data_IF_463706887955
#
_entry.id   IF_463706887955
#
_cell.length_a   1.000
_cell.length_b   1.000
_cell.length_c   1.000
_cell.angle_alpha   90.00
_cell.angle_beta   90.00
_cell.angle_gamma   90.00
#
_symmetry.space_group_name_H-M   'P 1'
#
loop_
_entity.id
_entity.type
_entity.pdbx_description
1 polymer ?
#
# COMPACT_ATOMS: atom_id res chain seq x y z
N UNK A 1 18.08 77.10 10.71
CA UNK A 1 16.82 76.77 10.59
C UNK A 1 16.41 75.23 10.92
N UNK A 2 16.53 74.43 11.86
CA UNK A 2 16.06 74.73 13.63
C UNK A 2 15.06 73.99 13.20
N UNK A 3 14.70 72.59 14.18
CA UNK A 3 14.71 72.50 15.67
C UNK A 3 13.31 72.06 16.17
N UNK A 4 12.88 70.85 16.04
CA UNK A 4 12.86 70.15 17.63
C UNK A 4 12.05 70.52 18.52
N UNK A 5 10.87 69.60 18.92
CA UNK A 5 10.25 69.69 20.33
C UNK A 5 9.82 68.28 19.85
N UNK A 6 9.87 67.31 21.17
CA UNK A 6 10.37 67.04 22.20
C UNK A 6 9.01 67.49 23.52
N UNK A 7 8.30 66.45 23.97
CA UNK A 7 7.85 66.02 25.33
C UNK A 7 8.30 64.40 25.01
N UNK A 8 8.79 63.31 25.98
CA UNK A 8 9.34 63.62 27.17
C UNK A 8 7.54 62.95 28.31
N UNK A 9 7.90 62.00 29.24
CA UNK A 9 8.96 61.60 29.56
C UNK A 9 8.25 60.38 30.40
N UNK A 10 9.02 58.86 30.54
CA UNK A 10 10.61 58.70 30.86
C UNK A 10 10.97 57.25 31.94
N UNK A 11 12.19 56.71 30.89
CA UNK A 11 13.00 55.94 32.25
C UNK A 11 12.39 54.93 33.05
N UNK A 12 13.36 54.30 34.14
CA UNK A 12 14.89 53.36 33.60
C UNK A 12 14.78 52.03 34.42
N UNK A 13 15.71 51.09 33.86
CA UNK A 13 17.49 51.30 33.65
C UNK A 13 17.85 49.99 33.62
N UNK A 14 18.80 49.95 32.77
CA UNK A 14 20.16 49.07 32.64
C UNK A 14 20.99 48.67 33.71
N UNK A 15 21.69 47.83 33.71
CA UNK A 15 22.85 47.28 32.82
C UNK A 15 23.34 45.68 33.25
N UNK A 16 23.85 45.22 31.90
CA UNK A 16 25.30 45.58 31.42
C UNK A 16 25.76 45.08 30.76
N UNK A 17 27.34 45.30 30.08
CA UNK A 17 27.94 44.89 28.42
C UNK A 17 29.54 44.46 29.43
N UNK A 18 30.02 43.89 28.54
CA UNK A 18 30.33 43.13 27.32
C UNK A 18 31.77 42.37 27.11
N UNK A 19 32.68 41.67 25.86
CA UNK A 19 33.27 40.77 25.92
C UNK A 19 34.60 40.73 26.44
N UNK A 20 35.41 40.02 25.85
CA UNK A 20 36.79 40.14 25.87
C UNK A 20 37.43 38.54 25.58
N UNK A 21 38.20 38.05 24.51
CA UNK A 21 38.85 36.53 24.27
C UNK A 21 40.68 36.56 25.44
N UNK A 22 41.26 35.36 25.11
CA UNK A 22 42.31 34.69 25.73
C UNK A 22 41.90 33.23 26.29
N UNK A 23 42.55 32.06 27.06
CA UNK A 23 44.13 32.14 26.31
C UNK A 23 44.72 30.77 26.43
N UNK A 24 45.49 30.01 26.16
CA UNK A 24 46.10 28.85 26.05
C UNK A 24 46.57 28.10 26.75
N UNK A 25 46.28 26.60 26.50
CA UNK A 25 47.25 25.61 27.08
C UNK A 25 47.26 25.18 28.91
N UNK A 26 47.89 23.59 28.79
CA UNK A 26 48.32 23.00 29.65
C UNK A 26 47.58 21.52 30.65
N UNK A 27 47.02 20.72 30.35
CA UNK A 27 47.17 19.53 31.01
C UNK A 27 47.62 19.59 32.77
N UNK A 28 46.64 18.36 33.32
CA UNK A 28 46.36 17.13 34.11
C UNK A 28 46.05 16.37 34.39
N UNK A 29 45.57 15.13 34.44
CA UNK A 29 45.03 14.02 34.72
C UNK A 29 44.24 13.89 36.21
N UNK A 30 43.20 13.23 36.34
CA UNK A 30 42.17 12.79 36.86
C UNK A 30 40.77 11.99 37.10
N UNK A 31 40.77 10.88 36.76
CA UNK A 31 39.78 9.60 36.44
C UNK A 31 39.16 9.80 37.60
N UNK A 32 37.83 9.85 36.82
CA UNK A 32 36.57 9.54 38.30
C UNK A 32 36.12 8.43 37.78
N UNK A 33 35.58 6.83 37.70
CA UNK A 33 34.51 6.37 37.33
C UNK A 33 32.93 6.93 38.01
N UNK A 34 31.81 6.79 37.18
CA UNK A 34 30.33 6.31 37.82
C UNK A 34 30.05 4.92 37.60
N UNK A 35 29.30 4.33 38.14
CA UNK A 35 28.79 3.03 38.57
C UNK A 35 27.84 2.90 37.59
N UNK A 36 27.87 1.86 36.33
CA UNK A 36 26.94 1.31 35.65
C UNK A 36 25.34 1.06 36.30
N UNK A 37 24.31 1.88 34.98
CA UNK A 37 22.86 1.25 35.06
C UNK A 37 23.11 -0.12 34.17
N UNK A 38 22.14 -0.96 35.44
CA UNK A 38 22.14 -2.20 34.56
C UNK A 38 21.00 -1.95 33.87
N UNK A 39 20.85 -1.67 32.29
CA UNK A 39 20.17 -1.97 31.20
C UNK A 39 20.27 -3.88 30.80
N UNK A 40 19.34 -4.12 31.33
CA UNK A 40 19.01 -5.72 31.26
C UNK A 40 19.05 -5.30 29.51
N UNK A 41 20.25 -5.46 28.86
CA UNK A 41 19.99 -6.50 27.50
C UNK A 41 19.78 -7.95 27.58
N UNK A 42 18.42 -7.91 27.45
CA UNK A 42 17.86 -9.22 27.17
C UNK A 42 18.37 -10.06 25.93
N UNK A 43 19.26 -9.91 25.43
CA UNK A 43 19.50 -10.65 24.33
C UNK A 43 20.20 -12.16 25.09
N UNK A 44 19.47 -13.35 24.61
CA UNK A 44 19.29 -14.37 24.86
C UNK A 44 20.96 -14.88 24.81
N UNK A 45 21.48 -15.62 25.51
CA UNK A 45 23.10 -15.72 24.54
C UNK A 45 22.87 -16.80 23.89
N UNK A 46 23.47 -16.68 22.49
CA UNK A 46 23.24 -17.93 21.48
C UNK A 46 24.39 -18.59 21.22
N UNK A 47 23.94 -19.76 22.41
CA UNK A 47 24.57 -21.14 22.33
C UNK A 47 24.18 -21.79 21.12
N UNK A 48 24.96 -22.14 20.69
CA UNK A 48 24.63 -22.82 18.75
C UNK A 48 24.76 -24.17 19.30
N UNK A 49 25.38 -24.88 20.32
CA UNK A 49 25.76 -25.96 20.12
C UNK A 49 24.55 -27.19 20.80
N UNK A 50 24.88 -28.27 19.50
CA UNK A 50 23.75 -29.30 19.69
C UNK A 50 22.46 -29.63 19.22
N UNK A 51 21.53 -28.36 19.49
CA UNK A 51 20.33 -28.33 19.14
C UNK A 51 19.79 -28.17 17.63
N UNK A 52 19.11 -29.11 16.92
CA UNK A 52 18.83 -29.55 15.69
C UNK A 52 17.52 -28.10 15.18
N UNK A 53 18.24 -27.26 14.23
CA UNK A 53 17.06 -26.28 13.90
C UNK A 53 15.96 -27.15 13.19
N UNK A 54 14.70 -26.15 13.77
CA UNK A 54 13.69 -26.92 12.66
C UNK A 54 13.47 -26.52 11.37
N UNK A 55 12.86 -27.48 10.34
CA UNK A 55 12.61 -27.09 9.48
C UNK A 55 11.21 -25.92 9.50
N UNK A 56 11.05 -25.22 8.51
CA UNK A 56 9.82 -24.59 7.78
C UNK A 56 9.98 -25.21 6.35
N UNK A 57 8.03 -25.57 6.54
CA UNK A 57 7.00 -26.57 5.79
C UNK A 57 5.94 -26.17 5.49
N UNK A 58 5.82 -25.38 3.85
CA UNK A 58 6.99 -25.24 2.99
C UNK A 58 7.68 -23.90 3.36
N UNK A 59 8.76 -24.56 2.64
CA UNK A 59 10.14 -23.69 2.77
C UNK A 59 10.41 -22.65 1.78
N UNK A 60 9.00 -21.42 2.16
CA UNK A 60 9.37 -20.33 1.27
C UNK A 60 8.77 -20.45 0.02
N UNK A 61 8.50 -19.20 -0.98
CA UNK A 61 7.87 -19.12 -2.22
C UNK A 61 6.50 -18.35 -2.50
N UNK A 62 5.74 -18.56 -3.05
CA UNK A 62 4.40 -17.56 -2.86
C UNK A 62 2.87 -18.65 -2.63
N UNK A 63 2.55 -18.32 -1.93
CA UNK A 63 1.21 -18.87 -1.18
C UNK A 63 0.09 -17.98 -0.88
N UNK A 64 -1.09 -18.84 -0.67
CA UNK A 64 -2.48 -18.24 -0.57
C UNK A 64 -2.56 -17.75 0.57
N UNK A 65 -3.28 -16.76 1.03
CA UNK A 65 -3.26 -16.47 2.19
C UNK A 65 -4.29 -17.27 3.41
N UNK A 66 -3.82 -18.03 4.37
CA UNK A 66 -4.51 -19.05 5.18
C UNK A 66 -3.54 -19.99 5.00
N UNK A 67 -2.29 -20.51 4.24
CA UNK A 67 -1.07 -21.47 4.71
C UNK A 67 -0.94 -21.53 5.44
N UNK A 68 -1.05 -22.74 6.14
CA UNK A 68 -0.08 -23.26 7.37
C UNK A 68 1.04 -23.69 6.94
N UNK A 69 1.77 -22.96 7.86
CA UNK A 69 2.99 -23.17 8.17
C UNK A 69 3.54 -24.09 8.77
N UNK A 70 3.86 -25.54 8.88
CA UNK A 70 4.67 -26.29 9.92
C UNK A 70 5.84 -25.73 10.48
N UNK A 71 6.59 -26.33 11.14
CA UNK A 71 7.73 -26.37 12.02
C UNK A 71 8.20 -27.44 11.91
N UNK A 72 8.84 -28.28 11.60
CA UNK A 72 8.76 -29.53 11.82
C UNK A 72 10.78 -29.87 11.91
N UNK A 73 10.71 -30.18 13.15
CA UNK A 73 12.09 -31.31 13.93
C UNK A 73 11.99 -32.65 14.19
N UNK A 74 13.46 -33.27 13.80
CA UNK A 74 13.03 -34.94 13.67
C UNK A 74 13.47 -35.36 15.35
N UNK A 75 14.06 -34.04 15.99
CA UNK A 75 14.00 -34.89 17.38
C UNK A 75 13.72 -33.63 18.19
N UNK A 76 12.68 -33.29 19.19
CA UNK A 76 12.68 -32.15 20.18
C UNK A 76 13.43 -32.49 21.55
N UNK A 77 14.66 -32.43 22.06
CA UNK A 77 14.73 -32.69 23.80
C UNK A 77 13.35 -32.31 24.47
N UNK A 78 14.07 -33.10 26.06
CA UNK A 78 12.79 -32.28 26.78
C UNK A 78 13.18 -31.23 26.99
N UNK A 79 11.96 -30.79 27.99
CA UNK A 79 11.76 -29.40 27.83
C UNK A 79 12.14 -28.00 26.88
N UNK A 80 12.66 -28.70 25.47
CA UNK A 80 12.75 -27.77 24.37
C UNK A 80 11.57 -27.43 23.78
N UNK A 81 11.25 -26.07 23.14
CA UNK A 81 10.18 -25.83 22.09
C UNK A 81 10.58 -25.07 21.19
N UNK A 82 9.54 -24.91 20.42
CA UNK A 82 9.85 -24.39 18.58
C UNK A 82 9.37 -22.93 18.86
N UNK A 83 9.89 -22.19 18.69
CA UNK A 83 9.50 -20.93 18.63
C UNK A 83 9.47 -20.22 17.23
N UNK A 84 9.10 -19.38 16.73
CA UNK A 84 9.13 -18.55 15.28
C UNK A 84 9.11 -16.87 15.56
N UNK A 85 9.42 -16.28 14.43
CA UNK A 85 8.98 -14.81 14.57
C UNK A 85 8.32 -14.74 12.95
N UNK A 86 7.68 -13.72 12.74
CA UNK A 86 7.34 -13.16 11.94
C UNK A 86 7.26 -11.68 10.90
N UNK A 87 8.14 -11.54 12.09
CA UNK A 87 8.79 -9.51 12.56
C UNK A 87 10.23 -9.64 12.42
N UNK A 88 11.02 -10.44 11.33
CA UNK A 88 12.75 -10.38 11.16
C UNK A 88 13.32 -10.39 12.74
N UNK A 89 12.37 -10.95 13.94
CA UNK A 89 13.05 -11.26 15.20
C UNK A 89 12.99 -10.95 16.28
N UNK A 90 12.28 -9.70 16.08
CA UNK A 90 11.60 -8.59 17.07
C UNK A 90 10.57 -9.56 18.33
N UNK A 91 9.58 -10.23 17.39
CA UNK A 91 8.91 -10.79 18.52
C UNK A 91 8.80 -12.68 18.03
N UNK A 92 9.10 -12.81 19.15
CA UNK A 92 8.75 -14.74 19.04
C UNK A 92 7.72 -15.08 19.63
N UNK A 93 7.19 -16.31 19.11
CA UNK A 93 5.96 -17.11 19.39
C UNK A 93 6.53 -18.72 19.75
N UNK A 94 6.24 -19.13 20.48
CA UNK A 94 6.51 -20.78 20.82
C UNK A 94 5.15 -21.43 20.08
N UNK A 95 5.46 -22.56 19.54
CA UNK A 95 4.22 -23.06 18.39
C UNK A 95 4.93 -24.18 17.62
N UNK A 96 4.49 -25.04 17.18
CA UNK A 96 4.94 -25.85 15.65
C UNK A 96 4.20 -25.66 14.34
N UNK A 97 3.17 -25.04 14.59
CA UNK A 97 2.54 -24.01 13.49
C UNK A 97 2.07 -22.34 13.75
N UNK A 98 1.62 -21.95 12.31
CA UNK A 98 1.13 -20.84 11.86
C UNK A 98 0.39 -20.88 11.48
N UNK A 99 -0.64 -20.16 10.60
CA UNK A 99 -1.32 -19.93 9.35
C UNK A 99 -0.83 -18.46 8.98
N UNK A 100 -0.59 -18.32 7.65
CA UNK A 100 0.23 -17.61 7.30
C UNK A 100 -0.22 -16.26 6.54
N UNK A 101 -0.61 -15.14 7.41
CA UNK A 101 -2.02 -14.17 6.81
C UNK A 101 -1.18 -12.89 6.12
N UNK A 102 -0.25 -12.94 6.16
CA UNK A 102 0.74 -12.12 5.59
C UNK A 102 1.96 -12.60 4.95
N UNK A 103 2.67 -11.68 3.71
CA UNK A 103 4.08 -12.52 2.80
C UNK A 103 4.88 -11.38 3.97
N UNK A 104 6.35 -12.16 3.55
CA UNK A 104 7.37 -11.54 4.85
C UNK A 104 8.68 -12.93 4.80
N UNK A 105 9.51 -12.46 5.94
CA UNK A 105 10.32 -12.92 6.47
C UNK A 105 10.04 -13.83 7.75
N UNK A 106 9.69 -15.70 7.44
CA UNK A 106 9.43 -16.13 9.10
C UNK A 106 11.20 -16.64 9.09
N UNK A 107 11.09 -16.63 10.64
CA UNK A 107 12.25 -17.27 11.28
C UNK A 107 11.65 -18.67 12.33
N UNK A 108 12.55 -19.57 12.26
CA UNK A 108 12.24 -20.03 13.37
C UNK A 108 13.43 -21.24 14.27
N UNK A 109 13.66 -21.32 15.44
CA UNK A 109 14.46 -22.19 15.87
C UNK A 109 14.08 -22.94 17.12
N UNK A 110 14.95 -23.62 17.88
CA UNK A 110 14.33 -24.48 19.00
C UNK A 110 15.12 -23.50 20.28
N UNK A 111 14.57 -23.40 21.63
CA UNK A 111 14.98 -22.84 22.68
C UNK A 111 14.86 -24.01 23.45
N UNK A 112 15.59 -24.18 24.72
CA UNK A 112 15.60 -24.89 25.50
C UNK A 112 16.37 -24.18 26.75
N UNK A 113 15.52 -23.93 27.73
CA UNK A 113 15.89 -22.75 29.14
C UNK A 113 16.64 -21.45 28.14
N UNK A 114 17.67 -21.29 28.47
CA UNK A 114 18.12 -20.18 28.06
C UNK A 114 19.01 -20.07 26.94
N UNK A 115 18.80 -21.37 26.60
CA UNK A 115 19.79 -21.50 25.03
C UNK A 115 18.69 -21.57 23.77
N UNK A 116 19.36 -21.38 22.31
CA UNK A 116 18.19 -21.32 21.20
C UNK A 116 19.47 -22.06 20.05
N UNK A 117 18.81 -22.33 19.35
CA UNK A 117 19.30 -23.10 17.99
C UNK A 117 19.57 -22.48 17.18
N UNK A 118 20.60 -22.58 16.15
CA UNK A 118 20.45 -21.67 14.38
C UNK A 118 19.11 -21.68 14.49
N UNK A 119 19.09 -20.62 13.95
CA UNK A 119 17.87 -19.61 13.42
C UNK A 119 17.88 -20.17 11.65
N UNK A 120 16.48 -20.93 11.42
CA UNK A 120 16.08 -21.15 9.85
C UNK A 120 15.50 -20.02 9.50
N UNK A 121 15.92 -19.31 8.37
CA UNK A 121 14.30 -18.76 7.83
C UNK A 121 14.57 -18.66 6.44
N UNK A 122 12.85 -18.61 6.34
CA UNK A 122 12.50 -18.81 5.06
C UNK A 122 11.31 -17.60 4.13
N UNK A 123 11.17 -16.83 2.95
CA UNK A 123 10.52 -15.92 2.61
C UNK A 123 9.42 -16.04 1.79
N UNK A 124 7.82 -16.00 2.25
CA UNK A 124 6.83 -15.97 1.67
C UNK A 124 6.48 -14.82 1.25
N UNK A 125 5.59 -14.91 -0.04
CA UNK A 125 5.22 -13.84 -1.02
C UNK A 125 2.99 -14.48 -0.71
N UNK A 126 2.72 -13.39 -0.89
CA UNK A 126 1.62 -13.73 -1.16
C UNK A 126 0.87 -14.03 -2.55
N UNK A 127 0.25 -15.02 -3.04
CA UNK A 127 -0.60 -14.49 -4.40
C UNK A 127 -1.91 -14.84 -3.78
N UNK A 128 -2.22 -13.90 -5.26
CA UNK A 128 -3.81 -13.89 -5.28
C UNK A 128 -4.51 -14.77 -6.85
N UNK A 129 -6.04 -15.58 -6.69
CA UNK A 129 -6.37 -16.38 -7.37
C UNK A 129 -6.94 -15.82 -8.49
N UNK A 130 -7.42 -14.47 -7.56
CA UNK A 130 -9.23 -13.38 -8.00
C UNK A 130 -9.24 -12.35 -8.44
N UNK A 131 -8.58 -11.61 -9.46
CA UNK A 131 -8.28 -10.32 -9.36
C UNK A 131 -9.63 -9.99 -9.78
N UNK A 132 -10.25 -8.85 -9.35
CA UNK A 132 -11.33 -7.90 -9.54
C UNK A 132 -10.83 -6.71 -9.88
N UNK A 133 -11.20 -5.73 -11.27
CA UNK A 133 -10.81 -4.35 -11.45
C UNK A 133 -12.01 -4.33 -11.60
N UNK A 134 -12.73 -3.12 -10.78
CA UNK A 134 -13.48 -2.15 -11.28
C UNK A 134 -12.90 -1.02 -11.65
N UNK A 135 -13.59 -0.22 -12.28
CA UNK A 135 -13.51 0.63 -13.17
C UNK A 135 -14.26 1.30 -14.42
N UNK A 136 -13.30 2.35 -15.29
CA UNK A 136 -14.44 2.85 -16.75
C UNK A 136 -13.68 2.39 -17.43
N UNK A 137 -14.00 3.07 -18.34
CA UNK A 137 -13.32 3.54 -20.13
C UNK A 137 -11.91 3.63 -20.01
N UNK A 138 -11.04 3.81 -18.92
CA UNK A 138 -9.64 3.51 -19.05
C UNK A 138 -9.37 2.16 -18.79
N UNK A 139 -10.09 1.23 -18.06
CA UNK A 139 -9.99 0.02 -17.71
C UNK A 139 -10.14 -1.14 -18.56
N UNK A 140 -11.63 -0.92 -19.92
CA UNK A 140 -11.88 -1.34 -20.42
C UNK A 140 -12.96 -0.66 -21.74
N UNK A 141 -13.05 -0.64 -22.64
CA UNK A 141 -14.33 -0.22 -23.34
C UNK A 141 -14.28 -0.39 -25.08
N UNK A 142 -15.44 -0.80 -25.29
CA UNK A 142 -16.07 -1.61 -27.11
C UNK A 142 -15.51 -0.81 -27.51
N UNK A 143 -15.04 -0.73 -29.20
CA UNK A 143 -15.14 -0.08 -30.11
C UNK A 143 -16.30 0.78 -30.41
N UNK A 144 -16.00 2.38 -30.32
CA UNK A 144 -16.69 3.40 -30.97
C UNK A 144 -16.11 4.30 -32.20
N UNK A 145 -16.51 3.52 -33.16
CA UNK A 145 -15.87 4.05 -34.29
C UNK A 145 -16.30 5.37 -34.66
N UNK A 146 -17.83 6.09 -34.13
CA UNK A 146 -18.41 7.46 -34.37
C UNK A 146 -17.34 8.21 -33.55
N UNK A 147 -16.04 8.07 -32.53
CA UNK A 147 -15.61 8.90 -32.03
C UNK A 147 -13.38 8.36 -32.54
N UNK A 148 -13.45 7.16 -33.44
CA UNK A 148 -12.37 7.03 -34.23
C UNK A 148 -11.68 5.97 -33.00
N UNK A 149 -12.70 5.20 -32.32
CA UNK A 149 -12.15 4.49 -30.99
C UNK A 149 -12.44 2.73 -32.08
N UNK A 150 -11.52 2.31 -32.22
CA UNK A 150 -11.51 0.83 -32.77
C UNK A 150 -11.04 -0.57 -32.08
N UNK A 151 -10.39 -0.49 -30.78
CA UNK A 151 -10.09 -1.41 -29.87
C UNK A 151 -11.27 -1.62 -29.15
N UNK A 152 -10.87 -3.21 -28.22
CA UNK A 152 -11.45 -3.74 -27.41
C UNK A 152 -10.75 -4.00 -26.17
N UNK A 153 -10.02 -2.59 -25.15
CA UNK A 153 -9.30 -2.38 -24.55
C UNK A 153 -9.50 -1.50 -23.45
N UNK A 154 -8.66 -1.18 -22.41
CA UNK A 154 -8.54 0.36 -21.99
C UNK A 154 -8.68 1.56 -22.82
N UNK A 155 -9.29 2.62 -23.01
CA UNK A 155 -9.10 2.98 -24.42
C UNK A 155 -7.91 4.04 -24.30
N UNK A 156 -8.06 4.28 -25.30
CA UNK A 156 -6.68 5.68 -26.33
C UNK A 156 -4.89 4.22 -25.87
N UNK A 157 -4.90 3.19 -24.92
CA UNK A 157 -4.17 2.43 -25.36
C UNK A 157 -4.07 1.81 -26.42
N UNK A 158 -3.22 1.82 -27.59
CA UNK A 158 -2.90 1.52 -28.83
C UNK A 158 -2.96 -0.52 -28.83
N UNK A 159 -3.17 -1.22 -28.11
CA UNK A 159 -3.32 -2.19 -28.31
C UNK A 159 -3.95 -2.91 -26.77
N UNK A 160 -4.33 -4.47 -26.68
CA UNK A 160 -4.61 -4.96 -25.31
C UNK A 160 -3.57 -5.21 -24.15
N UNK A 161 -2.30 -5.39 -24.97
CA UNK A 161 -0.98 -5.94 -24.09
C UNK A 161 -0.18 -5.06 -23.50
N UNK A 162 -1.00 -3.31 -23.95
CA UNK A 162 -0.13 -2.14 -23.54
C UNK A 162 -1.55 -1.38 -22.55
N UNK A 163 -2.68 -1.77 -22.01
CA UNK A 163 -3.35 -1.31 -21.36
C UNK A 163 -2.82 -1.89 -19.70
N UNK A 164 -3.67 -0.85 -19.04
CA UNK A 164 -2.83 -1.18 -17.52
C UNK A 164 -3.38 -2.72 -16.80
N UNK A 165 -4.39 -3.12 -17.65
CA UNK A 165 -5.36 -4.27 -16.71
C UNK A 165 -4.37 -5.54 -17.98
N UNK A 166 -4.19 -5.57 -18.72
CA UNK A 166 -2.96 -6.43 -19.44
C UNK A 166 -1.76 -6.54 -18.66
N UNK A 167 -1.28 -5.64 -18.81
CA UNK A 167 0.20 -4.64 -17.86
C UNK A 167 0.08 -5.31 -16.66
N UNK A 168 -0.71 -5.54 -15.99
CA UNK A 168 -0.57 -5.47 -14.46
C UNK A 168 -0.89 -7.07 -14.76
N UNK A 169 -2.00 -8.08 -14.96
CA UNK A 169 -2.50 -9.55 -15.31
C UNK A 169 -1.03 -9.64 -15.47
N UNK A 170 -0.07 -9.86 -16.42
CA UNK A 170 1.41 -10.32 -17.05
C UNK A 170 1.76 -10.29 -15.93
N UNK A 171 2.03 -9.14 -15.36
CA UNK A 171 3.33 -9.22 -14.20
C UNK A 171 2.77 -10.51 -13.32
N UNK A 172 1.23 -10.47 -12.83
CA UNK A 172 0.91 -10.98 -11.53
C UNK A 172 1.22 -12.33 -11.95
N UNK A 173 0.99 -12.64 -12.83
CA UNK A 173 1.17 -14.22 -14.09
C UNK A 173 2.37 -14.34 -14.14
N UNK A 174 3.62 -13.89 -13.84
CA UNK A 174 5.02 -13.84 -13.49
C UNK A 174 5.10 -14.40 -12.18
N UNK A 175 4.56 -14.37 -11.53
CA UNK A 175 4.86 -14.80 -9.66
C UNK A 175 4.04 -16.30 -9.49
N UNK A 176 2.72 -16.02 -10.60
CA UNK A 176 1.82 -17.21 -9.75
C UNK A 176 0.68 -17.71 -10.93
N UNK A 177 0.43 -19.04 -11.59
CA UNK A 177 -0.49 -19.28 -12.09
C UNK A 177 -1.54 -20.47 -11.47
N UNK A 178 -2.89 -20.35 -12.22
CA UNK A 178 -3.45 -19.41 -12.90
C UNK A 178 -4.27 -18.22 -12.02
N UNK A 179 -4.28 -17.11 -12.72
CA UNK A 179 -4.82 -16.13 -12.24
C UNK A 179 -6.15 -15.79 -12.92
N UNK A 180 -7.33 -15.91 -12.41
CA UNK A 180 -8.70 -15.55 -12.82
C UNK A 180 -8.71 -13.82 -12.66
N UNK A 181 -8.91 -13.02 -13.50
CA UNK A 181 -9.31 -11.90 -14.26
C UNK A 181 -10.47 -11.51 -14.42
N UNK A 182 -11.50 -10.20 -13.48
CA UNK A 182 -12.99 -9.99 -14.58
C UNK A 182 -12.78 -8.37 -14.41
N UNK A 183 -13.49 -7.80 -15.02
CA UNK A 183 -13.79 -6.40 -15.20
C UNK A 183 -14.74 -6.46 -14.78
N UNK A 184 -15.32 -5.35 -13.83
CA UNK A 184 -16.59 -4.82 -13.46
C UNK A 184 -16.85 -3.19 -14.15
N UNK A 185 -17.63 -2.51 -14.29
CA UNK A 185 -17.95 -1.37 -15.18
C UNK A 185 -18.40 -0.26 -13.96
N UNK A 186 -17.68 0.54 -12.85
CA UNK A 186 -18.28 1.10 -12.24
C UNK A 186 -18.82 3.03 -12.44
N UNK A 187 -18.71 2.88 -14.04
CA UNK A 187 -19.12 4.05 -15.12
C UNK A 187 -20.04 4.73 -14.08
N UNK A 188 -21.37 4.02 -14.18
CA UNK A 188 -22.90 4.12 -13.28
C UNK A 188 -22.32 4.56 -12.04
N UNK A 189 -21.39 4.33 -10.93
CA UNK A 189 -21.26 5.11 -9.74
C UNK A 189 -20.99 6.13 -9.95
N UNK A 190 -19.49 6.48 -11.18
CA UNK A 190 -18.98 7.69 -10.92
C UNK A 190 -20.14 8.48 -11.42
N UNK A 191 -20.96 8.51 -12.62
CA UNK A 191 -21.94 9.42 -12.85
C UNK A 191 -23.49 9.52 -11.95
N UNK A 192 -23.57 8.78 -11.36
CA UNK A 192 -24.79 8.68 -10.32
C UNK A 192 -24.60 8.32 -8.92
N UNK A 193 -23.76 8.61 -8.62
CA UNK A 193 -23.04 8.26 -7.00
C UNK A 193 -24.56 8.98 -6.13
N UNK A 194 -25.22 8.68 -5.63
CA UNK A 194 -25.94 9.16 -4.06
C UNK A 194 -27.43 10.01 -4.94
N UNK A 195 -27.40 9.34 -6.28
CA UNK A 195 -28.48 10.11 -6.98
C UNK A 195 -30.07 9.26 -6.62
N UNK A 196 -31.42 9.75 -6.10
CA UNK A 196 -32.42 9.13 -5.75
C UNK A 196 -32.49 7.74 -6.44
N UNK A 197 -31.96 7.92 -7.90
CA UNK A 197 -32.96 6.34 -8.56
C UNK A 197 -31.57 5.28 -8.57
N UNK A 198 -30.59 5.68 -8.58
CA UNK A 198 -29.11 5.13 -8.42
C UNK A 198 -28.51 3.79 -7.43
N UNK A 199 -28.56 3.15 -7.97
CA UNK A 199 -28.57 1.13 -6.89
C UNK A 199 -27.29 1.20 -6.95
N UNK A 200 -26.26 0.64 -6.26
CA UNK A 200 -25.07 -0.30 -6.58
C UNK A 200 -24.98 -1.87 -6.72
N UNK A 201 -26.57 -1.84 -7.49
CA UNK A 201 -26.92 -2.83 -7.40
C UNK A 201 -25.96 -3.78 -8.94
N UNK A 202 -24.82 -3.16 -9.59
CA UNK A 202 -24.04 -4.05 -10.79
C UNK A 202 -22.93 -4.77 -10.15
N UNK A 203 -22.42 -4.56 -8.71
CA UNK A 203 -21.04 -4.67 -8.05
C UNK A 203 -21.61 -6.17 -7.65
N UNK A 204 -22.92 -6.29 -6.92
CA UNK A 204 -23.20 -7.70 -6.00
C UNK A 204 -23.32 -8.99 -7.36
N UNK A 205 -23.34 -9.14 -8.09
CA UNK A 205 -23.44 -10.28 -9.16
C UNK A 205 -22.13 -10.54 -9.10
N UNK A 206 -20.88 -9.78 -9.39
CA UNK A 206 -19.25 -10.13 -9.81
C UNK A 206 -18.93 -10.32 -8.46
N UNK A 207 -18.95 -10.02 -7.47
CA UNK A 207 -18.48 -9.94 -5.87
C UNK A 207 -19.09 -11.55 -5.11
N UNK A 208 -20.53 -12.03 -5.69
CA UNK A 208 -20.80 -13.24 -4.70
C UNK A 208 -20.47 -14.01 -5.57
N UNK A 209 -20.36 -14.10 -7.35
CA UNK A 209 -20.14 -15.43 -8.06
C UNK A 209 -18.66 -15.45 -8.35
N UNK A 210 -17.72 -14.31 -7.86
CA UNK A 210 -16.63 -14.44 -8.91
C UNK A 210 -15.57 -14.71 -7.00
N UNK A 211 -16.27 -13.83 -6.00
CA UNK A 211 -15.21 -14.22 -5.07
C UNK A 211 -14.16 -13.53 -5.20
N UNK A 212 -13.60 -12.21 -5.23
CA UNK A 212 -12.26 -11.96 -5.20
C UNK A 212 -11.62 -11.98 -4.48
N UNK A 213 -10.30 -12.16 -4.28
CA UNK A 213 -9.27 -12.46 -3.31
C UNK A 213 -8.07 -10.70 -3.19
N UNK A 214 -8.45 -10.91 -4.47
CA UNK A 214 -7.48 -9.58 -4.91
C UNK A 214 -8.70 -7.93 -5.68
N UNK A 215 -8.66 -7.42 -5.21
CA UNK A 215 -10.08 -5.94 -6.18
C UNK A 215 -8.88 -4.66 -6.15
N UNK A 216 -8.74 -4.26 -7.11
CA UNK A 216 -8.79 -2.65 -8.03
C UNK A 216 -9.47 -2.61 -8.15
N UNK A 217 -9.81 -1.04 -7.25
CA UNK A 217 -10.96 0.03 -7.70
C UNK A 217 -9.83 1.38 -8.12
N UNK A 218 -10.49 1.40 -9.10
CA UNK A 218 -10.45 2.51 -10.76
C UNK A 218 -11.40 3.24 -10.56
N UNK A 219 -11.77 4.21 -10.25
CA UNK A 219 -12.89 5.61 -9.71
C UNK A 219 -12.67 6.57 -9.69
N UNK A 220 -13.09 7.41 -9.99
CA UNK A 220 -12.79 8.93 -10.25
C UNK A 220 -12.84 10.12 -11.23
N UNK A 221 -13.05 9.46 -12.62
CA UNK A 221 -12.75 10.45 -13.95
C UNK A 221 -13.91 10.89 -14.02
N UNK A 222 -14.78 10.01 -13.83
CA UNK A 222 -16.35 10.36 -14.33
C UNK A 222 -17.56 10.97 -13.49
N UNK A 223 -16.55 11.50 -12.31
CA UNK A 223 -17.31 12.42 -11.26
C UNK A 223 -17.18 13.63 -11.37
N UNK A 224 -18.21 14.14 -11.25
CA UNK A 224 -18.87 15.75 -11.55
C UNK A 224 -17.99 15.98 -9.70
N UNK A 225 -17.28 17.04 -9.50
CA UNK A 225 -16.66 17.59 -8.75
C UNK A 225 -17.91 18.43 -8.29
N UNK A 226 -19.04 19.11 -8.64
CA UNK A 226 -20.00 20.01 -8.36
C UNK A 226 -21.03 18.68 -7.51
N UNK A 227 -20.76 17.65 -7.74
CA UNK A 227 -21.66 16.59 -7.31
C UNK A 227 -21.17 15.87 -5.83
N UNK A 228 -19.77 15.96 -5.49
CA UNK A 228 -19.12 15.05 -4.07
C UNK A 228 -20.09 15.58 -3.37
N UNK A 229 -20.34 17.08 -2.85
CA UNK A 229 -20.86 17.02 -1.75
C UNK A 229 -22.33 17.01 -1.86
N UNK A 230 -23.21 18.03 -2.25
CA UNK A 230 -24.57 17.50 -2.19
C UNK A 230 -25.19 15.79 -2.89
N UNK A 231 -24.38 15.18 -2.95
CA UNK A 231 -24.63 13.25 -3.18
C UNK A 231 -23.95 12.60 -2.64
N UNK A 232 -23.65 13.08 -1.41
CA UNK A 232 -22.48 12.68 -0.32
C UNK A 232 -21.48 11.52 -0.94
N UNK A 233 -20.26 11.79 -1.89
CA UNK A 233 -19.75 10.85 -2.07
C UNK A 233 -18.87 10.20 -1.17
N UNK A 234 -18.78 10.49 0.03
CA UNK A 234 -17.70 10.29 1.19
C UNK A 234 -18.55 8.73 1.81
N UNK A 235 -19.67 9.14 1.93
CA UNK A 235 -20.51 7.99 2.42
C UNK A 235 -21.04 7.00 1.19
N UNK A 236 -20.92 7.57 -0.03
CA UNK A 236 -21.06 6.44 -1.10
C UNK A 236 -19.70 5.34 -1.34
N UNK A 237 -18.92 5.87 -1.41
CA UNK A 237 -18.08 5.31 -1.60
C UNK A 237 -17.89 4.54 -0.04
N UNK A 238 -17.83 4.82 0.70
CA UNK A 238 -17.20 4.05 1.79
C UNK A 238 -18.39 2.68 2.15
N UNK A 239 -19.61 3.31 1.60
CA UNK A 239 -20.94 2.13 1.58
C UNK A 239 -20.25 0.92 0.71
N UNK A 240 -19.97 1.55 -0.71
CA UNK A 240 -19.25 0.85 -1.60
C UNK A 240 -17.81 0.04 -1.11
N UNK A 241 -17.10 0.89 -0.86
CA UNK A 241 -16.22 -0.20 -0.39
C UNK A 241 -16.41 -1.16 0.79
N UNK A 242 -17.05 -0.70 1.88
CA UNK A 242 -17.95 -1.51 2.92
C UNK A 242 -18.69 -2.99 1.70
N UNK A 243 -19.44 -2.62 0.83
CA UNK A 243 -19.80 -3.91 0.51
C UNK A 243 -18.58 -4.15 -0.77
N UNK A 244 -17.39 -4.18 -1.24
CA UNK A 244 -16.83 -4.50 -1.95
C UNK A 244 -16.05 -5.56 -0.96
N UNK A 245 -16.13 -5.62 0.35
CA UNK A 245 -15.05 -6.07 1.33
C UNK A 245 -16.24 -7.37 2.10
N UNK A 246 -17.59 -7.32 2.26
CA UNK A 246 -17.87 -7.90 3.03
C UNK A 246 -18.58 -9.61 2.67
N UNK A 247 -18.11 -9.83 1.19
CA UNK A 247 -18.41 -11.25 0.96
C UNK A 247 -16.34 -11.70 0.62
N UNK A 248 -16.53 -13.06 0.48
CA UNK A 248 -15.36 -13.78 0.56
C UNK A 248 -14.28 -13.21 1.37
N UNK A 249 -14.39 -12.00 2.18
CA UNK A 249 -13.00 -11.35 2.61
C UNK A 249 -11.64 -11.19 1.64
N UNK A 250 -11.71 -10.09 0.81
CA UNK A 250 -10.53 -9.96 -0.13
C UNK A 250 -9.26 -9.32 0.64
N UNK A 251 -8.42 -10.25 -0.14
CA UNK A 251 -7.13 -10.18 1.12
C UNK A 251 -6.40 -8.79 0.73
N UNK A 252 -6.35 -8.19 -0.13
CA UNK A 252 -6.31 -6.73 -0.70
C UNK A 252 -7.05 -6.09 -1.37
N UNK A 253 -7.33 -4.75 -1.05
CA UNK A 253 -8.13 -4.01 -1.57
C UNK A 253 -7.34 -2.68 -2.36
N UNK A 254 -6.84 -2.57 -3.54
CA UNK A 254 -6.56 -0.88 -3.78
C UNK A 254 -7.31 -0.50 -4.23
N UNK A 255 -7.26 0.73 -3.99
CA UNK A 255 -8.44 2.18 -4.58
C UNK A 255 -7.21 3.09 -5.10
N UNK A 256 -7.62 3.61 -6.06
CA UNK A 256 -6.86 4.68 -7.00
C UNK A 256 -7.33 6.47 -7.24
N UNK A 257 -6.48 7.45 -6.79
CA UNK A 257 -7.03 8.48 -6.94
C UNK A 257 -6.78 9.01 -8.89
N UNK A 258 -7.74 9.63 -9.15
CA UNK A 258 -7.83 10.11 -11.13
C UNK A 258 -6.56 10.38 -11.12
N UNK A 259 -6.81 9.66 -12.97
CA UNK A 259 -6.04 10.81 -14.32
C UNK A 259 -6.22 12.06 -14.34
N UNK A 260 -7.57 12.15 -14.22
CA UNK A 260 -7.81 13.53 -14.14
C UNK A 260 -8.20 14.78 -13.39
N UNK A 261 -8.48 15.61 -13.23
CA UNK A 261 -8.17 16.93 -12.40
C UNK A 261 -9.39 16.63 -11.93
N UNK A 262 -9.30 15.91 -10.41
CA UNK A 262 -10.78 15.86 -9.29
C UNK A 262 -10.38 15.84 -7.92
N UNK A 263 -9.91 17.42 -7.55
CA UNK A 263 -9.32 17.12 -6.37
C UNK A 263 -10.56 16.94 -5.39
N UNK A 264 -11.61 17.21 -5.52
CA UNK A 264 -13.23 17.10 -4.28
C UNK A 264 -13.02 15.23 -4.52
N UNK A 265 -13.31 14.89 -5.57
CA UNK A 265 -13.40 13.36 -5.69
C UNK A 265 -12.26 12.66 -5.04
N UNK A 266 -10.92 12.73 -5.74
CA UNK A 266 -9.96 12.24 -5.22
C UNK A 266 -9.59 12.81 -3.50
N UNK A 267 -10.01 13.75 -3.11
CA UNK A 267 -9.87 13.86 -1.45
C UNK A 267 -10.59 12.70 -1.05
N UNK A 268 -11.94 12.62 -1.07
CA UNK A 268 -12.61 11.44 -0.65
C UNK A 268 -12.19 10.25 -0.84
N UNK A 269 -12.13 9.83 -2.02
CA UNK A 269 -11.36 8.51 -2.40
C UNK A 269 -10.00 8.59 -1.77
N UNK A 270 -8.64 9.31 -1.41
CA UNK A 270 -7.83 9.36 0.03
C UNK A 270 -8.09 8.80 0.82
N UNK A 271 -9.53 9.82 1.72
CA UNK A 271 -10.00 9.48 3.18
C UNK A 271 -10.77 8.54 3.69
N UNK A 272 -11.40 7.99 2.59
CA UNK A 272 -11.97 6.62 2.51
C UNK A 272 -11.28 5.34 2.66
N UNK A 273 -10.02 5.62 1.52
CA UNK A 273 -9.30 4.40 1.45
C UNK A 273 -8.18 3.94 2.86
N UNK A 274 -7.64 5.01 3.37
CA UNK A 274 -6.97 5.49 4.62
C UNK A 274 -7.98 5.32 5.16
N UNK A 275 -9.09 5.34 5.86
CA UNK A 275 -9.87 5.35 7.13
C UNK A 275 -10.05 3.71 6.96
N UNK A 276 -10.33 2.89 5.78
CA UNK A 276 -10.41 1.51 5.72
C UNK A 276 -9.66 0.66 5.95
N UNK A 277 -8.17 1.58 6.08
CA UNK A 277 -6.91 0.36 6.03
C UNK A 277 -6.72 0.03 4.78
N UNK A 278 -6.84 -0.10 3.70
CA UNK A 278 -6.76 -0.09 2.51
C UNK A 278 -5.76 0.61 1.64
N UNK A 279 -5.20 -0.39 0.25
CA UNK A 279 -4.02 0.76 0.07
C UNK A 279 -4.33 1.22 -0.95
N UNK A 280 -4.20 2.60 -0.79
CA UNK A 280 -4.07 3.83 -1.95
C UNK A 280 -2.40 4.23 -3.03
N UNK A 281 -3.41 4.38 -3.93
CA UNK A 281 -2.26 4.52 -5.29
C UNK A 281 -2.47 6.17 -5.70
N UNK A 282 -1.72 6.76 -5.66
CA UNK A 282 -2.03 8.57 -6.12
C UNK A 282 -1.21 8.73 -7.55
N UNK A 283 -2.11 8.75 -8.30
CA UNK A 283 -1.89 9.31 -9.52
C UNK A 283 -1.95 10.60 -9.67
N UNK A 284 -2.06 11.48 -8.77
CA UNK A 284 -1.89 12.75 -9.29
C UNK A 284 -0.56 13.39 -9.94
N UNK A 285 0.46 12.84 -9.66
CA UNK A 285 1.51 13.05 -10.68
C UNK A 285 1.61 12.78 -12.03
N UNK A 286 0.19 12.05 -12.38
CA UNK A 286 0.05 12.27 -14.38
C UNK A 286 -1.21 13.39 -14.46
N UNK A 287 -1.22 13.92 -13.88
CA UNK A 287 -2.46 14.70 -13.71
C UNK A 287 -2.09 16.52 -14.67
N UNK A 288 -2.80 16.26 -15.75
CA UNK A 288 -1.88 17.94 -17.00
C UNK A 288 -0.66 17.35 -17.17
N UNK A 289 -0.09 16.02 -17.69
CA UNK A 289 1.27 15.84 -17.75
C UNK A 289 0.69 15.38 -19.32
N UNK A 290 0.86 15.94 -19.86
CA UNK A 290 0.51 15.33 -21.46
C UNK A 290 1.55 14.35 -22.27
N UNK A 291 3.03 13.60 -22.05
CA UNK A 291 3.04 12.54 -21.95
C UNK A 291 2.44 11.47 -21.60
N UNK A 292 1.56 11.51 -21.13
CA UNK A 292 0.62 10.59 -20.23
C UNK A 292 -0.58 10.38 -21.26
N UNK A 293 -0.71 11.11 -21.64
CA UNK A 293 -2.40 11.24 -22.61
C UNK A 293 -1.94 11.38 -24.19
N UNK A 294 -3.42 10.78 -24.33
CA UNK A 294 -3.44 10.56 -25.81
C UNK A 294 -3.51 11.30 -27.45
N UNK A 295 -2.78 12.58 -27.03
CA UNK A 295 -3.01 13.52 -27.69
C UNK A 295 -2.67 13.59 -29.40
N UNK A 296 -2.33 12.22 -29.84
CA UNK A 296 -2.52 11.55 -31.04
C UNK A 296 -4.08 11.35 -31.79
N UNK A 297 -4.99 10.82 -30.67
CA UNK A 297 -6.04 10.65 -31.23
C UNK A 297 -7.31 12.57 -31.73
N UNK A 298 -7.71 12.69 -32.51
CA UNK A 298 -8.35 13.75 -33.21
C UNK A 298 -9.61 13.45 -32.31
N UNK A 299 -9.83 12.99 -31.68
CA UNK A 299 -11.60 12.92 -30.77
C UNK A 299 -10.89 13.56 -29.21
N UNK A 300 -11.22 14.32 -28.81
CA UNK A 300 -11.10 14.82 -27.33
C UNK A 300 -11.42 13.74 -26.50
N UNK A 301 -12.70 12.93 -26.46
CA UNK A 301 -13.19 12.37 -25.22
C UNK A 301 -11.87 11.40 -25.37
N UNK A 302 -11.31 10.91 -26.67
CA UNK A 302 -10.74 9.43 -26.56
C UNK A 302 -8.94 10.39 -26.24
N UNK A 303 -8.17 11.35 -26.50
CA UNK A 303 -7.60 12.08 -26.19
C UNK A 303 -7.46 12.67 -24.40
N UNK A 304 -8.20 12.59 -23.90
CA UNK A 304 -8.15 12.83 -22.27
C UNK A 304 -8.05 11.54 -21.67
N UNK A 305 -7.56 10.19 -22.69
CA UNK A 305 -7.59 9.32 -22.15
C UNK A 305 -6.02 8.81 -21.63
N UNK A 306 -5.53 7.70 -21.18
CA UNK A 306 -4.13 7.62 -20.92
C UNK A 306 -3.73 6.94 -22.34
N UNK A 307 -2.44 7.38 -22.90
CA UNK A 307 -2.15 6.29 -23.87
C UNK A 307 -1.30 5.48 -23.63
N UNK A 308 -0.43 4.50 -24.16
CA UNK A 308 0.54 3.20 -23.87
C UNK A 308 1.51 3.77 -22.44
N UNK A 309 2.12 4.87 -22.52
CA UNK A 309 2.46 4.82 -21.24
C UNK A 309 1.88 5.77 -19.99
N UNK A 310 1.19 6.20 -20.29
CA UNK A 310 0.35 6.58 -18.94
C UNK A 310 -0.16 5.19 -18.45
N UNK A 311 -1.20 4.59 -19.49
CA UNK A 311 -1.29 3.31 -19.05
C UNK A 311 -0.11 1.79 -18.29
N UNK A 312 1.48 2.19 -18.70
CA UNK A 312 2.35 2.03 -17.89
C UNK A 312 2.50 2.27 -16.72
N UNK A 313 2.37 3.58 -16.16
CA UNK A 313 2.24 3.92 -15.15
C UNK A 313 1.40 3.92 -13.92
N UNK A 314 0.09 3.61 -14.56
CA UNK A 314 -0.98 3.41 -14.23
C UNK A 314 -0.58 1.94 -13.29
N UNK A 315 -0.25 1.03 -14.49
CA UNK A 315 0.30 -0.32 -14.36
C UNK A 315 1.48 -0.70 -13.09
N UNK A 316 2.64 0.24 -13.08
CA UNK A 316 3.64 -0.02 -12.64
C UNK A 316 3.33 0.46 -11.20
N UNK A 317 2.20 1.99 -11.14
CA UNK A 317 2.38 2.35 -9.39
C UNK A 317 1.28 1.58 -8.89
N UNK A 318 0.24 0.46 -9.28
CA UNK A 318 -0.27 -0.25 -8.84
C UNK A 318 0.36 -1.56 -8.68
N UNK A 319 1.21 -1.96 -9.26
CA UNK A 319 2.18 -2.86 -9.18
C UNK A 319 3.27 -2.86 -7.92
N UNK A 320 3.75 -1.55 -7.87
CA UNK A 320 4.65 -1.25 -6.91
C UNK A 320 3.79 -1.79 -4.96
N UNK A 321 2.55 -1.41 -5.01
CA UNK A 321 1.59 -1.71 -3.87
C UNK A 321 1.48 -3.52 -3.89
N UNK A 322 2.14 -4.29 -4.71
CA UNK A 322 1.84 -5.59 -4.66
C UNK A 322 3.05 -6.47 -3.90
N UNK A 323 4.53 -5.79 -3.96
CA UNK A 323 5.51 -6.18 -3.22
C UNK A 323 5.73 -5.70 -1.64
N UNK A 324 4.97 -4.58 -1.32
CA UNK A 324 4.88 -4.58 -0.10
C UNK A 324 3.40 -4.71 0.67
#
# INVERSE_FOLDING_TARGET
MNVISRLLEGHRNWPGLIFTLLGLLFVLAGSRCTPDDPSLDTSLPVDTVNLKTPRIVPAGGNFHVKTDVQLVTDTLPAGAVIEYSLDKGQTWQVGQQFTLIKGGQVMARLRADNRVSLTRSASFRLYFERMLIIGNSITSHPPVASIGWFNSNGMAASAPEKDYVHLLTANLETLYKPLLVRLQNGGDFELKFGAPDYTRAEFAPVINDFKPDLIVVRLGENMDENRVQPYDLETQYRTLLAELSSTSQPHKIICTTSVWARPKADAVIRKVTTEKGYVLVDLSGMVGQSRYFAGQYSNPAVAAHPNDVGMQQIADLIWEKFNN
#
